data_IF_387031856202
#
_entry.id   IF_387031856202
#
_cell.length_a   1.000
_cell.length_b   1.000
_cell.length_c   1.000
_cell.angle_alpha   90.00
_cell.angle_beta   90.00
_cell.angle_gamma   90.00
#
_symmetry.space_group_name_H-M   'P 1'
#
loop_
_entity.id
_entity.type
_entity.pdbx_description
1 polymer ?
#
# COMPACT_ATOMS: atom_id res chain seq x y z
N UNK A 1 -5.74 -78.14 6.56
CA UNK A 1 -6.84 -79.06 7.50
C UNK A 1 -8.09 -78.52 7.67
N UNK A 2 -8.96 -78.75 7.19
CA UNK A 2 -10.45 -77.99 7.52
C UNK A 2 -11.13 -76.74 7.72
N UNK A 3 -12.37 -76.42 6.68
CA UNK A 3 -13.20 -76.13 6.82
C UNK A 3 -14.00 -76.83 8.06
N UNK A 4 -15.09 -76.05 8.22
CA UNK A 4 -16.50 -75.27 7.95
C UNK A 4 -17.08 -74.43 9.07
N UNK A 5 -17.73 -73.47 8.32
CA UNK A 5 -18.88 -73.28 7.72
C UNK A 5 -20.48 -72.63 8.59
N UNK A 6 -20.43 -71.62 8.04
CA UNK A 6 -22.10 -71.43 8.11
C UNK A 6 -22.88 -70.71 9.38
N UNK A 7 -23.44 -69.13 9.80
CA UNK A 7 -24.64 -69.44 8.97
C UNK A 7 -25.13 -68.01 9.42
N UNK A 8 -25.81 -67.37 8.00
CA UNK A 8 -26.58 -66.19 8.30
C UNK A 8 -27.96 -65.92 9.31
N UNK A 9 -28.02 -64.64 9.78
CA UNK A 9 -29.27 -64.19 9.85
C UNK A 9 -29.02 -62.85 9.57
N UNK A 10 -30.91 -62.00 8.95
CA UNK A 10 -30.54 -61.29 8.42
C UNK A 10 -32.06 -60.08 9.82
N UNK A 11 -31.67 -58.76 9.71
CA UNK A 11 -32.32 -58.33 10.28
C UNK A 11 -32.29 -57.06 9.67
N UNK A 12 -33.13 -56.47 9.12
CA UNK A 12 -33.71 -54.91 8.65
C UNK A 12 -33.45 -53.94 9.37
N UNK A 13 -32.77 -52.36 8.73
CA UNK A 13 -33.59 -51.35 8.71
C UNK A 13 -32.78 -50.10 9.75
N UNK A 14 -32.66 -48.82 9.30
CA UNK A 14 -33.21 -47.75 8.75
C UNK A 14 -32.36 -46.61 8.77
N UNK A 15 -32.48 -45.95 8.16
CA UNK A 15 -32.20 -44.40 8.20
C UNK A 15 -30.55 -43.56 8.83
N UNK A 16 -29.70 -43.89 7.84
CA UNK A 16 -28.42 -42.91 7.58
C UNK A 16 -28.96 -41.85 6.54
N UNK A 17 -29.14 -40.88 7.45
CA UNK A 17 -29.58 -39.43 7.14
C UNK A 17 -27.90 -38.68 6.65
N UNK A 18 -27.51 -38.84 5.33
CA UNK A 18 -26.44 -38.02 5.04
C UNK A 18 -26.86 -36.57 5.07
N UNK A 19 -26.21 -35.80 6.11
CA UNK A 19 -26.40 -34.08 5.56
C UNK A 19 -25.39 -33.46 5.05
N UNK A 20 -25.33 -34.17 3.17
CA UNK A 20 -25.01 -32.52 2.53
C UNK A 20 -25.02 -31.72 2.92
N UNK A 21 -23.60 -31.43 3.38
CA UNK A 21 -22.91 -29.81 3.75
C UNK A 21 -23.19 -29.02 2.39
N UNK A 22 -24.36 -28.63 1.91
CA UNK A 22 -24.33 -27.82 0.77
C UNK A 22 -24.01 -26.11 1.46
N UNK A 23 -22.78 -26.09 1.33
CA UNK A 23 -22.06 -24.63 1.04
C UNK A 23 -22.56 -24.11 -0.23
N UNK A 24 -22.81 -23.47 -0.29
CA UNK A 24 -23.73 -22.73 -1.24
C UNK A 24 -23.10 -21.89 -1.05
N UNK A 25 -22.19 -21.93 -2.28
CA UNK A 25 -21.45 -20.58 -2.95
C UNK A 25 -22.24 -19.60 -3.22
N UNK A 26 -22.15 -18.28 -2.56
CA UNK A 26 -22.90 -17.27 -2.84
C UNK A 26 -21.97 -16.35 -4.11
N UNK A 27 -22.54 -16.95 -5.01
CA UNK A 27 -22.09 -16.35 -6.32
C UNK A 27 -22.47 -15.07 -6.24
N UNK A 28 -21.52 -14.04 -6.10
CA UNK A 28 -21.61 -12.71 -6.19
C UNK A 28 -22.23 -11.91 -7.41
N UNK A 29 -23.37 -11.72 -7.28
CA UNK A 29 -24.42 -11.07 -8.51
C UNK A 29 -23.59 -9.50 -8.22
N UNK A 30 -23.69 -9.43 -9.64
CA UNK A 30 -23.32 -8.31 -9.78
C UNK A 30 -24.54 -7.31 -10.41
N UNK A 31 -24.62 -6.03 -9.51
CA UNK A 31 -25.35 -4.96 -9.95
C UNK A 31 -24.87 -4.29 -11.14
N UNK A 32 -25.06 -3.65 -11.81
CA UNK A 32 -24.71 -3.03 -13.66
C UNK A 32 -24.52 -1.66 -12.69
N UNK A 33 -22.64 -1.54 -13.09
CA UNK A 33 -21.88 -0.12 -12.48
C UNK A 33 -21.13 -0.79 -11.59
N UNK A 34 -21.05 -1.54 -10.81
CA UNK A 34 -20.22 -2.11 -9.91
C UNK A 34 -19.00 -2.20 -10.51
N UNK A 35 -17.71 -1.74 -9.58
CA UNK A 35 -16.55 -1.64 -10.16
C UNK A 35 -15.17 -3.35 -10.39
N UNK A 36 -14.66 -3.79 -10.85
CA UNK A 36 -14.34 -5.12 -11.23
C UNK A 36 -13.04 -5.56 -10.20
N UNK A 37 -12.96 -4.90 -9.60
CA UNK A 37 -11.71 -5.08 -8.26
C UNK A 37 -11.57 -3.86 -7.62
N UNK A 38 -10.35 -3.94 -6.68
CA UNK A 38 -9.48 -2.43 -6.01
C UNK A 38 -8.62 -2.32 -6.25
N UNK A 39 -7.88 -1.76 -6.83
CA UNK A 39 -6.22 -1.32 -6.50
C UNK A 39 -6.07 0.00 -5.58
N UNK A 40 -5.85 -0.58 -4.36
CA UNK A 40 -5.54 0.10 -3.17
C UNK A 40 -4.05 0.57 -3.30
N UNK A 41 -4.04 2.01 -3.60
CA UNK A 41 -2.69 2.71 -3.41
C UNK A 41 -2.30 3.27 -2.22
N UNK A 42 -1.01 2.87 -1.55
CA UNK A 42 -0.95 3.35 -0.11
C UNK A 42 0.73 3.67 -0.22
N UNK A 43 1.20 5.07 0.41
CA UNK A 43 2.60 4.80 0.39
C UNK A 43 3.42 3.97 1.40
N UNK A 44 4.63 3.96 1.70
CA UNK A 44 4.84 3.18 2.88
C UNK A 44 4.65 3.44 4.45
N UNK A 45 4.34 2.94 5.37
CA UNK A 45 4.20 3.39 6.51
C UNK A 45 2.41 4.29 6.99
N UNK A 46 1.57 4.21 5.67
CA UNK A 46 0.43 4.82 5.81
C UNK A 46 -0.40 4.00 6.18
N UNK A 47 -0.30 3.06 7.30
CA UNK A 47 -1.50 1.85 7.29
C UNK A 47 -1.89 1.28 6.47
N UNK A 48 -1.46 1.28 5.17
CA UNK A 48 -2.25 0.92 3.90
C UNK A 48 -2.33 -0.95 4.16
N UNK A 49 -1.21 -1.59 4.66
CA UNK A 49 -0.86 -3.12 5.32
C UNK A 49 -2.47 -3.48 6.42
N UNK A 50 -2.14 -2.47 6.95
CA UNK A 50 -3.66 -2.99 7.39
C UNK A 50 -5.32 -2.41 6.82
N UNK A 51 -5.28 -2.29 6.06
CA UNK A 51 -6.17 -1.54 5.49
C UNK A 51 -6.51 -2.60 4.55
N UNK A 52 -5.95 -3.11 3.99
CA UNK A 52 -5.30 -4.13 2.97
C UNK A 52 -5.96 -5.64 3.57
N UNK A 53 -5.55 -5.40 5.23
CA UNK A 53 -5.71 -7.20 5.61
C UNK A 53 -7.26 -7.24 6.00
N UNK A 54 -7.88 -6.12 5.87
CA UNK A 54 -9.32 -5.89 5.87
C UNK A 54 -10.02 -6.75 5.16
N UNK A 55 -9.84 -6.31 3.57
CA UNK A 55 -10.19 -6.61 2.75
C UNK A 55 -9.85 -8.31 2.22
N UNK A 56 -8.72 -8.71 2.85
CA UNK A 56 -8.15 -10.40 2.57
C UNK A 56 -8.77 -11.21 3.59
N UNK A 57 -9.11 -10.50 5.16
CA UNK A 57 -10.22 -11.53 5.52
C UNK A 57 -12.02 -11.97 4.78
N UNK A 58 -11.99 -10.97 4.22
CA UNK A 58 -13.11 -11.70 3.30
C UNK A 58 -12.98 -12.67 2.16
N UNK A 59 -14.18 -13.86 2.37
CA UNK A 59 -13.70 -15.37 1.91
C UNK A 59 -14.00 -14.85 -0.07
N UNK A 60 -15.15 -13.89 0.08
CA UNK A 60 -15.19 -13.51 -1.68
C UNK A 60 -13.99 -12.70 -2.32
N UNK A 61 -12.80 -12.14 -1.50
CA UNK A 61 -11.69 -11.60 -2.15
C UNK A 61 -10.35 -12.26 -2.07
N UNK A 62 -9.76 -12.30 -3.42
CA UNK A 62 -8.25 -12.46 -3.77
C UNK A 62 -7.61 -11.20 -3.32
N UNK A 63 -6.49 -11.27 -2.56
CA UNK A 63 -5.92 -9.74 -1.64
C UNK A 63 -4.53 -10.11 -1.79
N UNK A 64 -3.86 -9.65 -3.21
CA UNK A 64 -2.50 -9.55 -3.80
C UNK A 64 -1.89 -8.13 -2.59
N UNK A 65 -0.73 -8.30 -2.15
CA UNK A 65 0.08 -7.83 -1.45
C UNK A 65 1.66 -7.13 -2.65
N UNK A 66 1.40 -6.10 -2.94
CA UNK A 66 2.34 -5.35 -3.32
C UNK A 66 3.06 -6.14 -4.72
N UNK A 67 1.59 -5.71 -5.71
CA UNK A 67 2.60 -6.90 -6.99
C UNK A 67 3.27 -5.89 -7.78
N UNK A 68 3.64 -4.84 -7.56
CA UNK A 68 5.15 -4.48 -7.66
C UNK A 68 6.79 -4.70 -7.14
N UNK A 69 6.38 -5.26 -6.17
CA UNK A 69 7.24 -5.96 -5.46
C UNK A 69 8.42 -6.77 -5.83
N UNK A 70 9.88 -6.08 -5.72
CA UNK A 70 11.16 -6.73 -6.52
C UNK A 70 10.93 -8.46 -6.01
N UNK A 71 10.81 -8.80 -4.78
CA UNK A 71 10.96 -10.46 -4.74
C UNK A 71 9.84 -10.93 -5.49
N UNK A 72 9.10 -10.34 -6.05
CA UNK A 72 8.37 -11.48 -6.97
C UNK A 72 8.81 -12.15 -8.63
N UNK A 73 10.24 -11.47 -8.91
CA UNK A 73 10.73 -11.79 -9.81
C UNK A 73 11.71 -12.86 -9.78
N UNK A 74 11.92 -13.38 -8.10
CA UNK A 74 12.26 -14.44 -7.83
C UNK A 74 12.09 -15.54 -7.08
N UNK A 75 10.56 -15.05 -6.77
CA UNK A 75 9.54 -15.83 -6.04
C UNK A 75 9.44 -17.33 -6.09
N UNK A 76 9.46 -18.17 -4.90
CA UNK A 76 9.19 -19.64 -5.20
C UNK A 76 8.37 -19.84 -4.69
N UNK A 77 7.29 -20.77 -4.53
CA UNK A 77 6.26 -21.30 -3.77
C UNK A 77 6.80 -21.75 -2.37
N UNK A 78 7.55 -22.19 -2.21
CA UNK A 78 8.42 -23.14 -1.13
C UNK A 78 8.92 -21.58 -0.05
N UNK A 79 9.19 -20.52 -0.25
CA UNK A 79 9.93 -19.23 0.48
C UNK A 79 8.64 -18.56 0.67
N UNK A 80 7.11 -18.61 0.90
CA UNK A 80 5.97 -17.94 1.23
C UNK A 80 6.18 -18.07 2.57
N UNK A 81 5.97 -19.24 3.04
CA UNK A 81 5.54 -19.77 4.52
C UNK A 81 6.78 -19.24 4.97
N UNK A 82 8.22 -18.52 4.72
CA UNK A 82 9.01 -17.82 5.69
C UNK A 82 9.04 -15.91 5.52
N UNK A 83 7.71 -15.65 4.78
CA UNK A 83 7.38 -13.74 3.99
C UNK A 83 6.23 -13.83 5.24
N UNK A 84 6.72 -13.62 6.44
CA UNK A 84 5.81 -13.52 7.13
C UNK A 84 6.17 -11.92 8.15
N UNK A 85 5.18 -11.27 8.28
CA UNK A 85 5.29 -10.09 8.78
C UNK A 85 6.20 -10.16 10.49
N UNK A 86 7.16 -9.48 10.26
CA UNK A 86 8.02 -9.79 11.41
C UNK A 86 7.79 -8.51 12.64
N UNK A 87 8.29 -8.35 13.65
CA UNK A 87 7.90 -7.53 14.35
C UNK A 87 9.13 -6.43 14.68
N UNK A 88 10.15 -6.42 13.70
CA UNK A 88 10.80 -5.06 13.09
C UNK A 88 10.33 -4.32 11.79
N UNK A 89 9.54 -4.93 11.45
CA UNK A 89 8.75 -4.17 10.14
C UNK A 89 7.41 -3.63 11.07
N UNK A 90 6.52 -3.88 11.71
CA UNK A 90 6.13 -2.59 12.42
C UNK A 90 4.18 -3.01 11.72
N UNK A 91 4.03 -4.29 10.74
CA UNK A 91 2.75 -4.70 10.20
C UNK A 91 1.92 -5.10 11.21
N UNK A 92 0.91 -5.05 10.81
CA UNK A 92 -0.20 -5.90 11.53
C UNK A 92 0.17 -7.69 11.68
N UNK A 93 0.04 -8.40 13.04
CA UNK A 93 -0.03 -9.91 12.33
C UNK A 93 -0.90 -10.21 11.33
N UNK A 94 -0.93 -11.12 10.73
CA UNK A 94 -1.50 -11.72 9.09
C UNK A 94 -2.16 -13.17 9.45
N UNK A 95 -3.32 -13.34 9.30
CA UNK A 95 -3.74 -15.02 9.37
C UNK A 95 -3.13 -15.98 8.47
N UNK A 96 -2.13 -15.33 7.16
CA UNK A 96 -1.47 -16.00 6.17
C UNK A 96 -0.16 -14.98 5.98
N UNK A 97 1.08 -15.80 5.47
CA UNK A 97 2.12 -15.66 4.90
C UNK A 97 2.09 -14.41 3.71
N UNK A 98 2.75 -13.43 3.60
CA UNK A 98 2.57 -12.59 2.50
C UNK A 98 2.80 -13.41 1.19
N UNK A 99 2.27 -12.87 0.00
CA UNK A 99 2.32 -13.40 -1.08
C UNK A 99 1.60 -14.80 -1.55
N UNK A 100 0.91 -14.64 -0.42
CA UNK A 100 0.28 -16.22 -0.64
C UNK A 100 -0.66 -16.59 -1.75
N UNK A 101 -0.97 -15.20 -2.21
CA UNK A 101 -2.18 -15.21 -3.81
C UNK A 101 -1.56 -15.25 -4.86
N UNK A 102 0.35 -15.32 -4.81
CA UNK A 102 0.69 -15.28 -6.06
C UNK A 102 0.53 -16.97 -6.10
N UNK A 103 0.85 -17.73 -5.18
CA UNK A 103 0.80 -19.44 -5.47
C UNK A 103 0.65 -19.84 -6.82
N UNK A 104 -0.84 -19.98 -7.47
CA UNK A 104 -0.84 -19.86 -8.66
C UNK A 104 -0.53 -19.00 -10.26
N UNK A 105 0.46 -18.46 -9.69
CA UNK A 105 1.21 -17.65 -10.70
C UNK A 105 2.60 -17.85 -10.92
N UNK A 106 2.68 -18.41 -10.24
CA UNK A 106 4.35 -19.00 -9.68
C UNK A 106 4.63 -20.43 -10.51
N UNK A 107 5.49 -20.15 -11.35
CA UNK A 107 5.79 -21.46 -12.28
C UNK A 107 6.36 -22.76 -11.61
N UNK A 108 6.03 -23.75 -12.08
CA UNK A 108 6.79 -24.56 -10.90
C UNK A 108 8.01 -25.67 -11.07
N UNK A 109 8.63 -25.04 -12.35
CA UNK A 109 9.83 -24.94 -12.77
C UNK A 109 11.34 -24.10 -12.44
N UNK A 110 10.55 -22.98 -12.58
CA UNK A 110 11.04 -21.40 -12.59
C UNK A 110 10.97 -20.50 -11.65
N UNK A 111 11.85 -19.72 -10.51
CA UNK A 111 11.51 -18.28 -10.29
C UNK A 111 10.90 -17.74 -10.63
N UNK A 112 9.78 -17.24 -9.59
CA UNK A 112 9.28 -15.78 -9.55
C UNK A 112 7.77 -15.94 -10.67
N UNK A 113 6.90 -14.77 -10.72
CA UNK A 113 5.90 -14.67 -11.02
C UNK A 113 5.22 -14.66 -12.32
N UNK A 114 4.62 -15.12 -12.59
CA UNK A 114 4.82 -14.98 -14.68
C UNK A 114 4.15 -13.68 -14.86
N UNK A 115 4.97 -13.34 -15.59
CA UNK A 115 4.92 -12.12 -16.73
C UNK A 115 4.98 -10.89 -16.04
N UNK A 116 5.44 -11.12 -14.48
CA UNK A 116 6.62 -9.82 -13.34
C UNK A 116 8.25 -9.67 -13.83
N UNK A 117 8.09 -8.35 -14.20
CA UNK A 117 9.53 -8.21 -14.44
C UNK A 117 9.84 -7.36 -13.07
N UNK A 118 11.29 -7.18 -13.01
CA UNK A 118 12.16 -6.72 -11.82
C UNK A 118 12.22 -5.21 -11.80
N UNK A 119 11.68 -4.32 -13.40
CA UNK A 119 11.44 -3.15 -14.31
C UNK A 119 10.57 -2.42 -13.12
N UNK A 120 9.33 -2.92 -12.81
CA UNK A 120 8.30 -2.67 -12.64
C UNK A 120 7.82 -2.43 -11.35
N UNK A 121 9.47 -2.97 -10.07
CA UNK A 121 9.47 -2.11 -9.12
C UNK A 121 9.92 -0.91 -8.71
N UNK A 122 10.51 -0.17 -10.06
CA UNK A 122 11.09 0.99 -10.01
C UNK A 122 9.90 1.91 -9.94
N UNK A 123 9.77 3.24 -8.91
CA UNK A 123 8.69 4.10 -8.85
C UNK A 123 9.29 5.18 -10.44
N UNK A 124 7.48 5.65 -10.02
CA UNK A 124 7.80 6.55 -11.42
C UNK A 124 6.74 8.21 -11.64
N UNK A 125 7.05 8.82 -11.44
CA UNK A 125 6.34 10.06 -11.44
C UNK A 125 6.08 10.90 -12.93
N UNK A 126 6.71 10.50 -13.94
CA UNK A 126 6.60 11.14 -15.39
C UNK A 126 5.64 10.42 -15.88
N UNK A 127 5.18 11.75 -16.99
CA UNK A 127 3.57 11.39 -17.18
C UNK A 127 4.15 10.46 -18.29
N UNK A 128 4.93 9.60 -19.21
CA UNK A 128 5.15 9.01 -20.13
C UNK A 128 5.01 7.57 -19.72
N UNK A 129 3.97 6.74 -20.22
CA UNK A 129 3.31 5.34 -20.42
C UNK A 129 5.31 5.01 -21.67
N UNK A 130 5.48 4.35 -20.69
CA UNK A 130 7.21 3.82 -21.88
C UNK A 130 6.51 1.86 -22.25
N UNK A 131 7.26 1.78 -23.55
CA UNK A 131 7.27 0.43 -23.49
C UNK A 131 6.80 -0.66 -22.82
N UNK A 132 7.45 -0.48 -21.62
CA UNK A 132 7.46 -1.68 -20.51
C UNK A 132 5.86 -1.36 -19.89
N UNK A 133 5.31 -0.29 -20.03
CA UNK A 133 3.66 -0.19 -19.70
C UNK A 133 3.34 -1.21 -20.15
N UNK A 134 2.87 -1.53 -21.54
CA UNK A 134 2.00 -2.58 -21.95
C UNK A 134 1.96 -4.12 -21.61
N UNK A 135 3.31 -4.09 -21.21
CA UNK A 135 3.59 -5.39 -20.24
C UNK A 135 3.61 -5.40 -19.06
N UNK A 136 3.34 -4.62 -17.66
CA UNK A 136 2.76 -4.19 -16.73
C UNK A 136 1.50 -3.96 -16.86
N UNK A 137 0.43 -3.77 -17.70
CA UNK A 137 -0.71 -3.89 -17.98
C UNK A 137 -0.80 -5.51 -18.00
N UNK A 138 -0.59 -6.08 -19.08
CA UNK A 138 -0.88 -7.56 -19.28
C UNK A 138 -0.70 -8.41 -17.92
N UNK A 139 0.52 -8.30 -17.14
CA UNK A 139 0.64 -8.73 -15.64
C UNK A 139 -0.49 -8.31 -15.02
N UNK A 140 -0.42 -7.16 -15.27
CA UNK A 140 -2.13 -7.01 -13.59
C UNK A 140 -3.27 -7.50 -14.16
N UNK A 141 -3.19 -7.47 -15.37
CA UNK A 141 -4.74 -7.52 -15.72
C UNK A 141 -4.61 -9.63 -15.81
N UNK A 142 -3.66 -10.07 -15.95
CA UNK A 142 -3.43 -11.62 -15.74
C UNK A 142 -3.69 -12.03 -14.64
N UNK A 143 -3.19 -11.15 -13.50
CA UNK A 143 -3.68 -11.41 -12.15
C UNK A 143 -5.36 -11.59 -11.64
N UNK A 144 -5.49 -10.09 -12.28
CA UNK A 144 -7.14 -9.61 -12.20
C UNK A 144 -7.76 -10.59 -12.70
N UNK A 145 -7.75 -11.00 -13.99
CA UNK A 145 -8.66 -11.66 -15.16
C UNK A 145 -9.21 -13.10 -14.11
N UNK A 146 -7.79 -14.11 -13.85
CA UNK A 146 -7.96 -15.07 -13.20
C UNK A 146 -8.26 -15.06 -11.84
N UNK A 147 -8.58 -14.35 -11.54
CA UNK A 147 -9.17 -13.82 -9.68
C UNK A 147 -10.73 -13.90 -9.70
N UNK A 148 -10.74 -12.88 -11.22
CA UNK A 148 -12.71 -12.99 -11.79
C UNK A 148 -12.99 -14.07 -12.04
N UNK A 149 -12.19 -15.21 -12.91
CA UNK A 149 -12.06 -16.62 -13.30
C UNK A 149 -13.21 -17.23 -12.14
N UNK A 150 -12.12 -17.16 -11.14
CA UNK A 150 -12.73 -17.79 -9.51
C UNK A 150 -13.98 -17.25 -9.00
N UNK A 151 -14.71 -16.30 -9.48
CA UNK A 151 -15.59 -15.63 -8.65
C UNK A 151 -15.16 -14.89 -7.48
N UNK A 152 -13.98 -14.52 -7.59
CA UNK A 152 -13.70 -13.47 -6.61
C UNK A 152 -13.46 -12.03 -6.86
N UNK A 153 -13.19 -11.47 -6.04
CA UNK A 153 -13.13 -9.99 -5.85
C UNK A 153 -11.57 -9.67 -6.04
N UNK A 154 -11.13 -9.36 -7.35
CA UNK A 154 -9.55 -9.37 -6.78
C UNK A 154 -9.41 -7.23 -5.82
N UNK A 155 -8.13 -8.00 -5.03
CA UNK A 155 -7.75 -6.42 -4.57
C UNK A 155 -6.10 -6.48 -4.27
N UNK A 156 -5.70 -5.24 -4.66
CA UNK A 156 -4.28 -5.26 -5.22
C UNK A 156 -3.46 -4.12 -4.03
N UNK A 157 -2.98 -4.39 -3.24
CA UNK A 157 -2.33 -3.37 -2.31
C UNK A 157 -1.11 -2.72 -2.96
N UNK A 158 -0.51 -1.47 -3.23
CA UNK A 158 0.42 -0.96 -3.97
C UNK A 158 0.98 -0.10 -2.71
N UNK A 159 2.83 -0.14 -2.92
CA UNK A 159 3.28 0.89 -2.08
C UNK A 159 4.24 1.74 -3.24
N UNK A 160 4.40 1.36 -4.72
CA UNK A 160 4.87 1.79 -5.88
C UNK A 160 3.79 2.86 -7.00
N UNK A 161 3.14 3.01 -7.00
CA UNK A 161 2.26 3.30 -7.36
C UNK A 161 1.30 4.63 -7.60
N UNK A 162 1.78 5.46 -6.70
CA UNK A 162 1.12 6.49 -6.21
C UNK A 162 1.13 7.45 -7.63
N UNK A 163 2.90 7.52 -7.86
CA UNK A 163 3.08 8.20 -9.34
C UNK A 163 2.78 7.85 -10.62
N UNK A 164 2.04 6.71 -10.72
CA UNK A 164 1.34 5.61 -11.91
C UNK A 164 -0.04 5.71 -11.81
N UNK A 165 -0.49 6.62 -10.79
CA UNK A 165 -1.95 6.18 -10.89
C UNK A 165 -3.00 6.93 -11.89
N UNK A 166 -2.69 7.58 -12.80
CA UNK A 166 -3.61 8.58 -13.78
C UNK A 166 -3.26 7.17 -14.69
N UNK A 167 -2.22 7.07 -15.22
CA UNK A 167 -1.52 5.80 -16.12
C UNK A 167 -2.59 4.33 -15.73
N UNK A 168 -2.88 3.97 -14.06
CA UNK A 168 -3.52 2.64 -13.97
C UNK A 168 -4.70 2.53 -14.09
N UNK A 169 -5.04 4.46 -14.12
CA UNK A 169 -6.76 4.61 -14.07
C UNK A 169 -7.16 4.76 -15.31
N UNK A 170 -6.43 4.68 -16.62
CA UNK A 170 -6.70 4.83 -17.83
C UNK A 170 -6.99 3.47 -18.22
N UNK A 171 -5.38 2.25 -17.33
CA UNK A 171 -5.37 1.05 -18.25
C UNK A 171 -6.56 -0.12 -17.48
N UNK A 172 -6.86 0.90 -16.56
CA UNK A 172 -7.81 -0.30 -15.51
C UNK A 172 -9.24 0.41 -15.09
N UNK A 173 -10.33 1.56 -16.08
CA UNK A 173 -10.84 1.85 -15.66
C UNK A 173 -12.05 1.33 -15.50
N UNK A 174 -12.39 -0.45 -15.45
CA UNK A 174 -13.24 -0.73 -14.63
C UNK A 174 -12.83 -1.47 -13.09
N UNK A 175 -11.50 -1.16 -12.67
CA UNK A 175 -11.10 -1.13 -10.95
C UNK A 175 -11.79 -0.09 -10.07
N UNK A 176 -11.94 0.22 -9.28
CA UNK A 176 -11.32 1.08 -8.20
C UNK A 176 -10.60 1.21 -7.89
N UNK A 177 -10.53 2.65 -7.74
CA UNK A 177 -8.91 3.41 -7.30
C UNK A 177 -8.73 4.03 -6.39
N UNK A 178 -8.37 3.21 -4.97
CA UNK A 178 -8.45 3.97 -3.53
C UNK A 178 -7.13 4.50 -2.46
N UNK A 179 -7.09 5.35 -2.74
CA UNK A 179 -5.81 6.06 -2.63
C UNK A 179 -5.67 6.60 -0.24
N UNK A 180 -4.91 5.49 0.23
CA UNK A 180 -4.70 5.75 1.62
C UNK A 180 -3.85 6.86 1.79
N UNK A 181 -4.19 8.05 2.48
CA UNK A 181 -3.68 9.18 2.93
C UNK A 181 -3.41 8.98 4.57
N UNK A 182 -2.23 9.25 4.92
CA UNK A 182 -1.88 9.66 6.74
C UNK A 182 -1.13 11.05 6.46
N UNK A 183 -1.09 11.95 7.66
CA UNK A 183 -0.74 12.91 8.02
C UNK A 183 0.86 12.31 7.67
N UNK A 184 1.62 13.72 6.86
CA UNK A 184 3.14 13.00 6.79
C UNK A 184 4.03 12.83 8.22
N UNK A 185 3.75 13.13 9.06
CA UNK A 185 4.37 13.37 10.42
C UNK A 185 4.37 12.40 10.75
N UNK A 186 3.38 11.81 10.96
CA UNK A 186 2.79 10.49 11.47
C UNK A 186 3.53 9.29 10.94
N UNK A 187 3.32 9.28 9.79
CA UNK A 187 3.55 8.56 8.72
C UNK A 187 5.14 8.59 8.61
N UNK A 188 5.85 9.77 8.65
CA UNK A 188 7.31 9.50 8.74
C UNK A 188 8.10 8.77 10.20
N UNK A 189 7.01 9.17 11.37
CA UNK A 189 7.70 8.99 13.09
C UNK A 189 7.71 7.44 12.80
N UNK A 190 6.81 7.01 12.12
CA UNK A 190 6.13 5.51 12.25
C UNK A 190 7.72 4.81 11.78
N UNK A 191 8.31 5.36 10.80
CA UNK A 191 9.74 4.68 9.97
C UNK A 191 10.68 5.21 10.37
N UNK A 192 10.82 6.13 10.86
CA UNK A 192 11.80 6.78 11.69
C UNK A 192 12.32 6.04 12.89
N UNK A 193 11.32 5.80 13.55
CA UNK A 193 11.52 5.12 14.78
C UNK A 193 11.87 3.35 14.58
N UNK A 194 11.32 2.60 13.58
CA UNK A 194 11.98 0.96 13.01
C UNK A 194 13.34 1.34 12.85
N UNK A 195 13.86 2.77 11.80
CA UNK A 195 14.86 2.65 11.59
C UNK A 195 16.00 3.46 12.96
N UNK A 196 15.28 3.92 13.44
CA UNK A 196 16.61 3.88 15.35
C UNK A 196 16.03 2.48 15.90
N UNK A 197 15.47 2.41 16.43
CA UNK A 197 15.44 1.35 16.82
C UNK A 197 15.70 -0.21 16.49
N UNK A 198 15.51 -0.35 15.04
CA UNK A 198 16.17 -1.70 14.44
C UNK A 198 16.98 -1.64 13.02
N UNK A 199 17.65 -0.54 13.16
CA UNK A 199 18.45 -0.25 12.04
C UNK A 199 18.48 -0.95 10.67
N UNK A 200 16.82 -0.68 10.39
CA UNK A 200 16.19 -0.83 9.08
C UNK A 200 16.57 0.16 8.01
N UNK A 201 17.10 0.84 7.31
CA UNK A 201 17.67 1.45 6.54
C UNK A 201 16.17 1.57 5.19
N UNK A 202 15.25 0.79 5.31
CA UNK A 202 14.58 0.55 3.84
C UNK A 202 13.73 1.85 4.06
N UNK A 203 13.25 2.37 4.98
CA UNK A 203 12.17 3.20 5.02
C UNK A 203 12.44 4.45 4.71
N UNK A 204 13.91 4.73 5.07
CA UNK A 204 14.64 6.22 5.19
C UNK A 204 14.85 6.15 4.14
N UNK A 205 15.94 4.73 3.25
CA UNK A 205 16.66 5.11 2.07
C UNK A 205 15.58 5.30 0.81
N UNK A 206 14.56 4.32 0.66
CA UNK A 206 13.69 4.47 -0.53
C UNK A 206 12.98 5.91 -0.60
N UNK A 207 12.32 6.76 -0.10
CA UNK A 207 12.68 8.07 -1.00
C UNK A 207 13.75 9.35 -1.28
N UNK A 208 15.38 8.52 -0.85
CA UNK A 208 16.21 8.74 -1.74
C UNK A 208 16.36 8.70 -3.10
N UNK A 209 16.18 7.01 -3.16
CA UNK A 209 16.17 6.21 -3.79
C UNK A 209 15.17 6.78 -4.90
N UNK A 210 13.86 7.12 -4.84
CA UNK A 210 12.77 7.54 -5.34
C UNK A 210 13.26 8.71 -6.35
N UNK A 211 13.65 10.14 -5.52
CA UNK A 211 13.89 11.30 -5.74
C UNK A 211 15.72 11.21 -6.59
N UNK A 212 16.20 10.29 -6.69
CA UNK A 212 17.14 10.28 -7.28
C UNK A 212 17.30 9.61 -8.56
N UNK A 213 16.35 8.26 -8.67
CA UNK A 213 16.06 7.96 -9.88
C UNK A 213 14.96 8.63 -10.80
N UNK A 214 14.47 9.79 -10.21
CA UNK A 214 13.54 10.03 -11.08
C UNK A 214 13.99 12.20 -11.02
N UNK A 215 14.93 12.25 -10.54
CA UNK A 215 15.51 13.52 -10.46
C UNK A 215 15.14 14.42 -11.96
N UNK A 216 15.60 13.69 -12.79
CA UNK A 216 15.16 14.38 -14.62
C UNK A 216 13.62 14.73 -14.53
N UNK A 217 12.83 14.79 -13.82
CA UNK A 217 11.53 14.74 -13.80
C UNK A 217 11.44 15.93 -13.86
N UNK A 218 10.86 17.42 -14.46
CA UNK A 218 10.84 18.51 -13.73
C UNK A 218 9.76 18.73 -12.52
N UNK A 219 8.77 18.28 -12.50
CA UNK A 219 8.13 18.50 -11.05
C UNK A 219 8.96 17.45 -9.92
N UNK A 220 9.52 16.60 -10.23
CA UNK A 220 10.39 16.34 -8.99
C UNK A 220 11.49 16.93 -8.60
N UNK A 221 12.08 17.71 -9.69
CA UNK A 221 13.07 18.69 -9.39
C UNK A 221 12.54 19.61 -8.66
N UNK A 222 11.39 20.51 -8.65
CA UNK A 222 11.11 21.46 -7.86
C UNK A 222 10.62 21.20 -6.64
N UNK A 223 10.47 19.80 -6.70
CA UNK A 223 9.64 19.51 -5.36
C UNK A 223 11.03 19.16 -4.65
N UNK A 224 12.19 18.37 -4.85
CA UNK A 224 13.53 18.91 -4.17
C UNK A 224 14.22 20.02 -3.81
N UNK A 225 13.92 21.08 -4.36
CA UNK A 225 14.41 22.13 -4.27
C UNK A 225 13.42 22.83 -3.72
N UNK A 226 12.10 23.10 -3.34
CA UNK A 226 11.09 23.14 -2.23
C UNK A 226 11.86 22.21 -1.12
N UNK A 227 11.56 21.21 -0.74
CA UNK A 227 12.05 20.66 0.01
C UNK A 227 13.11 20.95 0.95
N UNK A 228 14.22 21.59 0.27
CA UNK A 228 15.33 21.57 0.07
C UNK A 228 16.36 20.31 0.58
N UNK A 229 16.03 18.36 -0.28
CA UNK A 229 16.64 17.58 -0.17
C UNK A 229 18.26 17.50 -0.86
N UNK A 230 18.69 17.20 0.16
CA UNK A 230 20.46 16.11 -0.16
C UNK A 230 19.93 15.22 -0.51
N UNK A 231 20.14 15.02 -1.80
CA UNK A 231 20.49 13.28 -2.68
C UNK A 231 21.77 12.84 -2.23
N UNK A 232 21.56 11.38 -1.94
CA UNK A 232 23.21 10.54 -2.23
C UNK A 232 23.66 10.76 -3.68
N UNK A 233 25.10 11.67 -3.81
CA UNK A 233 25.79 11.73 -5.39
C UNK A 233 25.39 9.94 -5.77
N UNK A 234 25.29 10.15 -6.91
CA UNK A 234 25.20 9.29 -8.01
C UNK A 234 25.79 9.52 -8.94
N UNK A 235 26.72 8.52 -9.77
CA UNK A 235 26.56 7.43 -11.31
C UNK A 235 25.82 6.59 -10.84
N UNK A 236 24.76 6.30 -11.69
CA UNK A 236 24.13 5.25 -11.59
C UNK A 236 23.89 4.68 -12.39
N UNK A 237 24.85 3.72 -12.59
CA UNK A 237 24.92 2.31 -13.27
C UNK A 237 23.67 1.49 -13.48
N UNK A 238 22.97 1.60 -12.07
CA UNK A 238 21.83 0.45 -11.85
C UNK A 238 21.28 0.85 -10.97
N UNK A 239 20.01 0.33 -11.01
CA UNK A 239 18.72 0.14 -10.39
C UNK A 239 18.96 0.31 -8.47
N UNK A 240 19.78 -1.17 -8.77
CA UNK A 240 20.18 -1.73 -7.70
C UNK A 240 21.53 -0.93 -6.91
N UNK A 241 22.63 -0.73 -7.53
CA UNK A 241 23.57 0.12 -7.08
C UNK A 241 23.40 1.44 -6.34
N UNK A 242 22.20 2.08 -7.09
CA UNK A 242 21.71 3.52 -6.45
C UNK A 242 20.98 2.54 -5.08
N UNK A 243 19.95 1.94 -5.27
CA UNK A 243 19.62 1.64 -3.87
C UNK A 243 20.54 1.59 -2.74
N UNK A 244 21.38 0.61 -3.06
CA UNK A 244 22.83 0.42 -1.88
C UNK A 244 23.92 1.37 -1.68
N UNK A 245 23.34 2.37 -2.80
CA UNK A 245 24.54 3.80 -2.35
C UNK A 245 23.11 4.77 -1.28
N UNK A 246 21.89 4.29 -1.61
CA UNK A 246 21.02 5.13 -0.42
C UNK A 246 21.05 4.32 0.93
N UNK A 247 20.65 3.11 0.79
CA UNK A 247 21.05 2.34 1.88
C UNK A 247 22.53 3.02 2.97
N UNK A 248 23.75 3.39 2.19
CA UNK A 248 25.06 3.49 2.79
C UNK A 248 24.65 4.91 3.56
N UNK A 249 24.16 5.64 2.36
CA UNK A 249 24.06 7.83 2.35
C UNK A 249 23.17 7.74 4.09
N UNK A 250 22.04 6.81 4.03
CA UNK A 250 21.02 7.29 5.40
C UNK A 250 21.54 6.58 6.63
N UNK A 251 22.57 5.67 6.59
CA UNK A 251 23.68 5.70 7.73
C UNK A 251 24.23 6.63 8.43
N UNK A 252 24.57 7.66 8.07
CA UNK A 252 24.66 8.91 8.51
C UNK A 252 24.28 10.28 8.76
N UNK A 253 22.51 10.03 7.83
CA UNK A 253 21.94 11.23 7.62
C UNK A 253 21.11 11.89 8.82
N UNK A 254 21.08 12.91 8.59
CA UNK A 254 20.36 13.59 9.78
C UNK A 254 19.18 13.46 9.48
N UNK A 255 18.37 13.63 10.73
CA UNK A 255 16.47 13.45 10.54
C UNK A 255 15.85 14.62 9.98
N UNK A 256 16.39 15.64 9.50
CA UNK A 256 16.09 16.93 8.98
C UNK A 256 15.58 16.37 7.31
N UNK A 257 16.80 15.95 7.11
CA UNK A 257 17.20 15.51 5.58
C UNK A 257 16.58 14.66 5.21
N UNK A 258 16.11 13.39 6.34
CA UNK A 258 15.52 11.95 5.63
C UNK A 258 13.63 13.07 5.92
N UNK A 259 13.71 13.56 6.97
CA UNK A 259 12.08 14.41 6.55
C UNK A 259 11.90 14.28 5.63
N UNK A 260 12.73 15.70 4.85
CA UNK A 260 12.46 16.24 3.71
C UNK A 260 12.38 15.36 2.42
N UNK A 261 13.35 14.74 2.43
CA UNK A 261 13.16 14.04 1.40
C UNK A 261 11.51 12.48 1.09
N UNK A 262 11.27 12.39 2.50
CA UNK A 262 10.21 12.13 2.54
C UNK A 262 9.09 12.32 2.68
N UNK A 263 8.78 13.66 3.04
CA UNK A 263 7.71 14.71 2.55
C UNK A 263 7.37 15.07 0.77
N UNK A 264 8.52 15.21 0.45
CA UNK A 264 9.09 15.47 -1.19
C UNK A 264 8.18 14.57 -1.65
N UNK A 265 8.34 12.84 -1.18
CA UNK A 265 7.66 11.79 -1.94
C UNK A 265 6.48 12.10 -1.67
N UNK A 266 5.73 12.42 -0.47
CA UNK A 266 5.01 12.40 -0.06
C UNK A 266 3.87 13.43 -0.82
N UNK A 267 4.42 14.80 -0.86
CA UNK A 267 3.57 16.18 -2.01
C UNK A 267 3.71 15.14 -2.98
N UNK A 268 4.46 14.60 -3.96
CA UNK A 268 4.62 14.14 -5.69
C UNK A 268 3.45 13.04 -5.49
N UNK A 269 3.65 12.05 -4.64
CA UNK A 269 2.56 11.68 -4.13
C UNK A 269 1.28 11.85 -4.29
N UNK A 270 0.75 12.63 -3.75
CA UNK A 270 -0.35 13.63 -3.48
C UNK A 270 -1.15 14.37 -4.43
N UNK A 271 0.21 15.16 -4.93
CA UNK A 271 0.20 15.91 -6.42
C UNK A 271 -0.34 14.74 -7.79
N UNK A 272 -0.47 13.64 -7.56
CA UNK A 272 -0.78 12.59 -8.77
C UNK A 272 -1.47 11.92 -8.22
N UNK A 273 -2.23 11.55 -7.29
CA UNK A 273 -3.41 10.82 -6.54
C UNK A 273 -4.20 10.84 -6.10
N UNK A 274 -4.48 12.36 -5.64
CA UNK A 274 -5.45 12.80 -5.02
C UNK A 274 -6.65 12.76 -5.50
N UNK A 275 -6.40 13.40 -6.54
CA UNK A 275 -7.57 14.14 -7.70
C UNK A 275 -7.81 12.97 -8.45
N UNK A 276 -6.91 11.90 -8.35
CA UNK A 276 -7.43 10.58 -9.58
C UNK A 276 -8.34 9.50 -9.05
N UNK A 277 -7.94 9.65 -7.43
CA UNK A 277 -8.78 8.54 -6.57
C UNK A 277 -10.56 8.59 -6.69
N UNK A 278 -10.85 7.47 -7.07
CA UNK A 278 -12.32 7.03 -7.12
C UNK A 278 -12.91 7.32 -5.74
N UNK A 279 -11.69 6.73 -4.28
CA UNK A 279 -12.11 6.69 -3.35
C UNK A 279 -10.85 6.93 -2.12
N UNK A 280 -10.86 8.24 -1.33
CA UNK A 280 -9.74 8.50 -0.25
C UNK A 280 -9.82 8.11 0.82
N UNK A 281 -9.07 7.00 1.19
CA UNK A 281 -8.89 6.63 2.71
C UNK A 281 -7.97 7.54 3.36
N UNK A 282 -9.01 8.14 4.59
CA UNK A 282 -8.00 8.96 5.28
C UNK A 282 -8.14 8.24 6.58
N UNK A 283 -6.66 7.49 7.26
CA UNK A 283 -6.63 6.25 8.06
C UNK A 283 -6.27 7.56 9.33
N UNK A 284 -5.98 8.60 9.26
CA UNK A 284 -6.05 9.33 10.85
C UNK A 284 -7.67 9.09 11.36
N UNK A 285 -8.72 9.71 10.14
CA UNK A 285 -9.87 9.89 10.26
C UNK A 285 -10.42 8.42 11.21
N UNK A 286 -10.13 7.71 10.46
CA UNK A 286 -10.47 6.03 10.30
C UNK A 286 -10.40 5.88 11.90
N UNK A 287 -9.44 5.61 12.46
CA UNK A 287 -8.97 5.41 13.94
C UNK A 287 -9.62 6.26 14.64
N UNK A 288 -10.58 7.99 14.77
CA UNK A 288 -10.78 8.42 15.37
C UNK A 288 -12.28 8.64 15.51
N UNK A 289 -13.02 8.57 13.83
CA UNK A 289 -14.47 8.27 13.84
C UNK A 289 -14.79 7.23 13.38
N UNK A 290 -16.20 6.47 14.51
CA UNK A 290 -16.50 5.30 13.87
C UNK A 290 -17.39 5.92 12.93
N UNK A 291 -17.99 7.10 12.80
CA UNK A 291 -18.98 7.00 11.51
C UNK A 291 -18.48 7.40 10.31
N UNK A 292 -17.21 7.99 10.45
CA UNK A 292 -16.50 7.87 9.16
C UNK A 292 -15.72 6.80 8.57
N UNK A 293 -15.93 5.32 10.12
CA UNK A 293 -15.52 4.16 9.48
C UNK A 293 -16.66 3.62 8.83
N UNK A 294 -17.79 4.00 9.69
CA UNK A 294 -18.96 3.45 8.98
C UNK A 294 -19.68 3.58 7.60
N UNK A 295 -19.32 5.06 6.63
CA UNK A 295 -19.33 6.07 5.85
C UNK A 295 -18.59 5.38 4.81
N UNK A 296 -17.40 4.98 5.14
CA UNK A 296 -16.39 4.47 4.27
C UNK A 296 -16.60 3.18 4.00
N UNK A 297 -16.93 2.21 4.34
CA UNK A 297 -17.46 1.01 4.51
C UNK A 297 -18.63 0.66 3.69
N UNK A 298 -19.58 1.72 3.93
CA UNK A 298 -20.52 2.26 2.84
C UNK A 298 -20.29 2.19 1.43
N UNK A 299 -19.02 3.34 1.66
CA UNK A 299 -18.72 3.73 0.05
C UNK A 299 -18.21 2.39 -0.88
N UNK A 300 -17.59 2.00 0.09
CA UNK A 300 -16.74 0.22 -0.78
C UNK A 300 -17.44 -0.55 -0.98
N UNK A 301 -18.94 -1.14 -0.19
CA UNK A 301 -20.53 -1.81 -0.16
C UNK A 301 -21.19 -1.11 -1.55
N UNK A 302 -20.89 0.04 -2.03
CA UNK A 302 -21.80 0.29 -3.08
C UNK A 302 -21.09 0.56 -3.99
N UNK A 303 -19.30 0.79 -4.17
CA UNK A 303 -18.98 0.61 -5.39
C UNK A 303 -18.07 -0.82 -5.73
N UNK A 304 -18.20 -2.20 -5.08
CA UNK A 304 -17.32 -3.18 -4.87
C UNK A 304 -18.56 -4.39 -4.60
N UNK A 305 -19.55 -4.24 -4.25
CA UNK A 305 -20.07 -4.82 -3.39
C UNK A 305 -19.48 -6.20 -2.11
N UNK A 306 -18.84 -5.38 -1.48
CA UNK A 306 -17.54 -6.16 -0.19
C UNK A 306 -18.09 -5.59 1.14
N UNK A 307 -17.83 -5.31 1.73
CA UNK A 307 -17.59 -4.80 3.19
C UNK A 307 -16.86 -5.15 4.43
N UNK A 308 -15.85 -4.55 4.01
CA UNK A 308 -14.74 -4.69 5.18
C UNK A 308 -14.90 -4.41 6.37
N UNK A 309 -14.67 -4.73 7.31
CA UNK A 309 -14.20 -4.60 8.95
C UNK A 309 -13.14 -3.64 9.35
N UNK A 310 -13.53 -2.07 9.73
CA UNK A 310 -12.45 -1.21 10.02
C UNK A 310 -12.88 -1.10 11.50
N UNK A 311 -13.59 -1.47 12.21
CA UNK A 311 -13.86 -1.33 13.52
C UNK A 311 -12.48 -1.50 14.13
N UNK A 312 -11.69 -2.14 14.23
CA UNK A 312 -10.32 -2.06 14.76
C UNK A 312 -9.42 -1.19 14.37
N UNK A 313 -9.55 -0.07 13.75
CA UNK A 313 -8.53 0.86 13.47
C UNK A 313 -8.32 1.88 15.02
N UNK A 314 -7.25 1.67 14.92
CA UNK A 314 -6.23 2.90 15.78
C UNK A 314 -5.99 4.26 15.57
N UNK A 315 -6.48 5.15 16.21
CA UNK A 315 -5.91 6.69 16.48
C UNK A 315 -4.23 6.40 16.21
N UNK A 316 -3.94 6.51 15.12
CA UNK A 316 -2.16 6.61 14.71
C UNK A 316 -2.15 8.20 15.62
N UNK A 317 -3.09 9.08 15.29
CA UNK A 317 -2.40 10.66 15.94
C UNK A 317 -2.31 10.62 17.60
N UNK A 318 -3.44 9.92 18.10
CA UNK A 318 -3.25 9.76 19.58
C UNK A 318 -1.91 8.91 19.84
N UNK A 319 -1.58 7.83 18.67
CA UNK A 319 -0.21 7.30 19.24
C UNK A 319 1.25 8.14 19.02
N UNK A 320 0.93 8.52 18.10
CA UNK A 320 2.19 9.77 17.48
C UNK A 320 2.21 10.61 18.64
N UNK A 321 1.44 11.49 19.48
CA UNK A 321 1.52 12.17 20.29
C UNK A 321 2.23 11.63 21.54
N UNK A 322 1.64 10.42 21.87
CA UNK A 322 2.53 9.24 23.08
C UNK A 322 3.73 8.82 22.22
N UNK A 323 4.61 9.23 21.39
CA UNK A 323 5.93 8.56 20.73
C UNK A 323 6.55 10.17 20.79
N UNK A 324 6.49 11.41 20.55
CA UNK A 324 6.70 12.32 20.59
C UNK A 324 8.09 12.54 21.07
N UNK A 325 8.37 12.23 22.52
CA UNK A 325 9.79 12.35 22.73
C UNK A 325 10.69 11.23 22.00
N UNK A 326 10.30 10.61 21.26
CA UNK A 326 11.38 10.29 20.42
C UNK A 326 11.73 10.33 19.14
N UNK A 327 11.36 11.94 18.88
CA UNK A 327 11.85 12.76 17.36
C UNK A 327 12.61 13.94 17.80
N UNK A 328 13.13 13.70 18.74
CA UNK A 328 14.22 14.22 19.33
C UNK A 328 15.74 14.71 18.20
N UNK A 329 15.82 14.12 17.30
CA UNK A 329 16.79 14.61 16.61
C UNK A 329 16.36 14.96 15.21
N UNK A 330 14.89 15.47 15.23
CA UNK A 330 14.60 16.14 14.27
C UNK A 330 14.68 18.10 14.51
N UNK A 331 14.82 19.00 14.16
CA UNK A 331 14.42 20.28 14.28
C UNK A 331 13.15 20.92 13.72
N UNK A 332 12.37 20.63 14.89
CA UNK A 332 10.95 21.30 14.90
C UNK A 332 10.79 22.62 14.09
N UNK A 333 11.90 23.51 14.19
CA UNK A 333 11.83 24.92 13.54
C UNK A 333 12.02 24.47 11.96
N UNK A 334 12.90 23.68 11.39
CA UNK A 334 13.20 23.56 10.15
C UNK A 334 11.87 22.82 9.31
N UNK A 335 11.26 22.02 10.08
CA UNK A 335 10.57 21.23 9.77
C UNK A 335 9.03 22.24 9.56
N UNK A 336 8.68 23.06 10.60
CA UNK A 336 7.43 24.33 10.00
C UNK A 336 7.58 24.63 9.37
N UNK A 337 9.19 25.04 8.80
CA UNK A 337 9.48 26.22 7.55
C UNK A 337 9.09 24.98 6.37
N UNK A 338 9.46 23.86 6.50
CA UNK A 338 9.24 23.17 5.18
C UNK A 338 7.96 22.75 4.75
N UNK A 339 6.82 22.60 6.03
CA UNK A 339 5.59 22.73 5.74
C UNK A 339 4.81 23.49 5.12
N UNK A 340 5.41 25.06 5.41
CA UNK A 340 4.89 26.27 5.24
C UNK A 340 5.03 25.90 3.64
N UNK A 341 6.52 25.50 2.67
CA UNK A 341 6.72 25.57 1.83
C UNK A 341 5.95 24.74 0.74
N UNK A 342 5.77 23.64 1.30
CA UNK A 342 5.07 22.61 0.66
C UNK A 342 3.81 22.98 1.19
N UNK A 343 2.71 23.53 1.28
CA UNK A 343 1.60 23.62 1.42
C UNK A 343 1.39 24.68 0.28
N UNK A 344 2.60 26.13 0.38
CA UNK A 344 2.46 26.60 -0.59
C UNK A 344 2.78 26.25 -2.06
N UNK A 345 3.58 25.40 -1.97
CA UNK A 345 4.04 24.62 -3.80
C UNK A 345 2.21 23.79 -3.72
N UNK A 346 1.72 23.20 -2.75
CA UNK A 346 0.92 22.23 -3.12
C UNK A 346 0.04 22.93 -3.67
N UNK A 347 -0.94 24.25 -3.33
CA UNK A 347 -1.49 25.11 -3.35
C UNK A 347 -1.44 25.68 -4.99
N UNK A 348 0.17 26.72 -5.29
CA UNK A 348 0.34 27.16 -6.35
C UNK A 348 0.12 25.63 -7.62
N UNK A 349 0.35 24.26 -7.36
CA UNK A 349 0.46 23.83 -8.68
C UNK A 349 -1.26 22.87 -8.67
N UNK A 350 -1.71 23.27 -7.90
CA UNK A 350 -3.36 22.73 -8.31
C UNK A 350 -3.96 23.72 -8.45
N UNK A 351 -3.57 24.99 -8.67
CA UNK A 351 -4.50 26.58 -8.76
C UNK A 351 -5.61 26.57 -7.46
N UNK A 352 -6.09 27.43 -7.35
CA UNK A 352 -7.13 27.87 -6.56
C UNK A 352 -8.12 26.77 -7.38
N UNK A 353 -8.26 25.37 -6.83
CA UNK A 353 -9.14 24.67 -7.41
C UNK A 353 -10.72 25.17 -6.97
N UNK A 354 -11.38 25.05 -7.91
CA UNK A 354 -13.09 25.37 -7.63
C UNK A 354 -13.79 24.91 -6.38
N UNK A 355 -14.64 25.25 -5.83
CA UNK A 355 -15.64 24.57 -4.67
C UNK A 355 -15.74 23.14 -5.11
N UNK A 356 -15.13 22.03 -4.22
CA UNK A 356 -15.72 20.71 -5.00
C UNK A 356 -14.49 19.57 -5.09
N UNK A 357 -13.38 20.10 -5.01
CA UNK A 357 -12.55 19.01 -4.62
C UNK A 357 -11.88 18.71 -3.42
N UNK A 358 -12.47 16.99 -2.91
CA UNK A 358 -12.23 16.64 -1.56
C UNK A 358 -10.49 16.46 -1.48
N UNK A 359 -9.94 16.15 -2.57
CA UNK A 359 -8.53 15.59 -2.50
C UNK A 359 -7.91 16.93 -2.01
N UNK A 360 -7.73 18.26 -2.48
CA UNK A 360 -6.89 18.99 -2.30
C UNK A 360 -7.29 19.81 -0.85
N UNK A 361 -8.18 19.48 -0.07
CA UNK A 361 -8.63 20.07 1.03
C UNK A 361 -8.20 19.22 1.82
N UNK A 362 -8.32 17.92 1.60
CA UNK A 362 -7.92 16.81 2.38
C UNK A 362 -6.28 16.69 2.67
N UNK A 363 -5.78 16.72 1.59
CA UNK A 363 -4.17 17.36 1.65
C UNK A 363 -3.41 18.55 2.22
N UNK A 364 -4.44 19.34 2.49
CA UNK A 364 -4.20 20.75 3.25
C UNK A 364 -4.35 20.14 4.46
N UNK A 365 -5.12 19.79 5.08
CA UNK A 365 -5.24 19.16 6.25
C UNK A 365 -4.77 18.44 6.66
N UNK A 366 -4.26 17.77 6.05
CA UNK A 366 -3.01 16.54 6.13
C UNK A 366 -1.62 17.37 6.82
N UNK A 367 -1.54 18.55 5.79
CA UNK A 367 0.19 18.88 6.05
C UNK A 367 -0.14 20.37 6.80
N UNK A 368 -1.52 20.75 7.48
CA UNK A 368 -1.85 21.37 8.72
C UNK A 368 -1.19 20.32 10.00
N UNK A 369 -2.45 19.57 9.97
CA UNK A 369 -2.12 18.56 11.46
C UNK A 369 -0.75 17.86 11.41
N UNK A 370 -0.11 17.84 10.03
CA UNK A 370 1.90 17.28 10.64
C UNK A 370 2.27 18.51 11.50
N UNK A 371 2.23 19.99 10.72
CA UNK A 371 2.62 20.99 11.39
C UNK A 371 2.32 21.08 12.57
N UNK A 372 1.44 20.60 13.30
CA UNK A 372 0.79 21.15 14.78
C UNK A 372 1.41 19.65 15.55
N UNK A 373 1.43 18.35 14.94
CA UNK A 373 2.41 17.31 15.43
C UNK A 373 3.58 17.37 15.69
N UNK A 374 4.34 17.81 14.58
CA UNK A 374 6.01 17.90 14.30
C UNK A 374 5.91 19.41 15.41
N UNK A 375 5.23 20.37 15.70
CA UNK A 375 5.61 20.96 17.01
C UNK A 375 6.03 21.08 18.32
N UNK A 376 5.15 19.33 18.73
CA UNK A 376 5.26 18.28 20.05
C UNK A 376 6.85 18.08 19.59
N UNK A 377 7.64 17.96 18.96
CA UNK A 377 8.91 17.05 18.93
C UNK A 377 10.15 18.25 19.44
N UNK A 378 9.94 19.41 19.86
CA UNK A 378 10.36 20.83 20.49
C UNK A 378 10.85 20.52 21.95
N UNK A 379 9.60 19.56 22.20
CA UNK A 379 9.82 19.78 23.78
C UNK A 379 10.38 18.96 24.63
N UNK A 380 11.03 17.73 24.35
CA UNK A 380 11.62 17.12 25.27
C UNK A 380 13.18 16.73 24.41
#
# INVERSE_FOLDING_TARGET
MMHPSNSASHITDDNGQTSADSRSQETVVREKGQAGGIFLHAGWRSAGTWVWSRFRALQTVTAFYEPLHPILADLRAADIPALEPTWTSGHPKLTAPYFTEYRPFIRDDLHGVVGYRKSFSADRFGPVADAGFSTLQAYLKSLHDQTRKQGKIPVFKFCRSLGRLPWLKDAFPEVMHAVVLRNPASQFASGWLLHQQWSNPFFVAAPFRILGLNQNEPIVKEVIEVCGVRLPPAPVTSIDEYAAACEQFVRTVDGDNAYRAFLAVWMLSALRSADEADLLVDVDRLGQSPEYASALRARVRGQVAITPDFSAARDLVAQMKGNASLMKEIDGRSIKSIHASALGFMVSKRGVSGPGTDGAELIKEKLVLARELSEQWRYY
#
